data_IF_050045618523
#
_entry.id   IF_050045618523
#
_cell.length_a   1.000
_cell.length_b   1.000
_cell.length_c   1.000
_cell.angle_alpha   90.00
_cell.angle_beta   90.00
_cell.angle_gamma   90.00
#
_symmetry.space_group_name_H-M   'P 1'
#
loop_
_entity.id
_entity.type
_entity.pdbx_description
1 polymer ?
#
# COMPACT_ATOMS: atom_id res chain seq x y z
N UNK A 1 -24.08 -22.42 11.47
CA UNK A 1 -23.36 -21.57 12.20
C UNK A 1 -23.61 -20.24 11.52
N UNK A 2 -24.48 -19.19 11.97
CA UNK A 2 -24.91 -17.90 11.84
C UNK A 2 -24.08 -16.95 11.56
N UNK A 3 -23.43 -16.52 10.14
CA UNK A 3 -22.93 -15.38 10.16
C UNK A 3 -23.62 -14.07 10.80
N UNK A 4 -23.30 -13.58 11.85
CA UNK A 4 -23.11 -11.95 12.65
C UNK A 4 -22.66 -11.10 11.38
N UNK A 5 -23.26 -10.23 10.26
CA UNK A 5 -23.31 -9.16 9.98
C UNK A 5 -22.73 -8.55 10.97
N UNK A 6 -21.98 -7.82 10.73
CA UNK A 6 -21.32 -6.46 12.22
C UNK A 6 -21.52 -5.39 11.20
N UNK A 7 -22.85 -4.68 11.45
CA UNK A 7 -22.71 -3.33 10.20
C UNK A 7 -22.19 -2.19 11.42
N UNK A 8 -20.92 -1.79 11.04
CA UNK A 8 -20.14 -0.38 11.45
C UNK A 8 -21.21 0.83 10.82
N UNK A 9 -21.27 1.29 11.63
CA UNK A 9 -22.17 2.79 11.64
C UNK A 9 -20.74 3.50 10.84
N UNK A 10 -21.20 4.17 9.71
CA UNK A 10 -20.49 4.72 9.17
C UNK A 10 -19.96 6.32 10.10
N UNK A 11 -18.68 6.70 10.04
CA UNK A 11 -18.45 7.96 10.67
C UNK A 11 -19.31 9.15 10.38
N UNK A 12 -19.58 9.73 11.22
CA UNK A 12 -21.21 10.07 11.02
C UNK A 12 -20.38 11.83 10.81
N UNK A 13 -18.94 12.28 10.30
CA UNK A 13 -18.76 13.25 10.01
C UNK A 13 -17.45 12.89 9.36
N UNK A 14 -17.67 13.22 7.67
CA UNK A 14 -16.25 13.57 6.91
C UNK A 14 -15.38 14.37 7.36
N UNK A 15 -14.22 13.52 7.90
CA UNK A 15 -13.21 14.43 8.28
C UNK A 15 -12.76 15.02 7.10
N UNK A 16 -13.47 16.67 7.19
CA UNK A 16 -12.66 17.29 5.95
C UNK A 16 -11.36 17.80 6.55
N UNK A 17 -10.10 17.27 7.50
CA UNK A 17 -9.34 18.61 7.99
C UNK A 17 -8.03 18.05 7.28
N UNK A 18 -7.68 19.16 6.91
CA UNK A 18 -6.25 19.53 5.87
C UNK A 18 -5.45 18.88 6.67
N UNK A 19 -5.41 18.49 8.11
CA UNK A 19 -3.97 18.02 8.74
C UNK A 19 -4.39 16.61 9.31
N UNK A 20 -5.05 15.47 8.57
CA UNK A 20 -5.20 14.23 8.05
C UNK A 20 -3.68 13.97 7.78
N UNK A 21 -2.41 14.43 8.86
CA UNK A 21 -1.33 14.58 8.45
C UNK A 21 -0.64 13.43 9.24
N UNK A 22 -0.67 12.14 8.10
CA UNK A 22 0.19 10.66 8.70
C UNK A 22 0.41 10.57 6.95
N UNK A 23 1.32 12.02 6.15
CA UNK A 23 1.06 11.64 5.48
C UNK A 23 2.32 11.65 4.16
N UNK A 24 1.79 10.45 3.34
CA UNK A 24 2.60 10.41 1.73
C UNK A 24 1.74 10.57 0.72
N UNK A 25 1.59 11.54 -0.48
CA UNK A 25 0.47 10.95 -1.53
C UNK A 25 0.56 12.92 -2.45
N UNK A 26 1.38 13.83 -1.60
CA UNK A 26 1.99 14.94 -2.26
C UNK A 26 2.75 14.57 -3.46
N UNK A 27 2.91 15.73 -4.43
CA UNK A 27 3.68 15.50 -5.83
C UNK A 27 4.91 15.15 -5.19
N UNK A 28 5.41 16.21 -3.87
CA UNK A 28 7.10 16.09 -3.73
C UNK A 28 7.61 14.96 -2.75
N UNK A 29 6.69 14.30 -1.97
CA UNK A 29 6.90 12.41 -1.66
C UNK A 29 7.36 11.82 -2.68
N UNK A 30 7.40 12.03 -3.50
CA UNK A 30 7.58 11.07 -4.89
C UNK A 30 9.06 11.29 -5.25
N UNK A 31 9.56 12.51 -4.93
CA UNK A 31 10.87 13.27 -5.67
C UNK A 31 11.71 12.17 -5.64
N UNK A 32 11.78 11.56 -4.31
CA UNK A 32 13.32 10.98 -4.23
C UNK A 32 12.78 9.34 -4.78
N UNK A 33 11.97 8.68 -4.32
CA UNK A 33 11.51 7.62 -5.36
C UNK A 33 11.58 7.99 -7.62
N UNK A 34 11.04 9.04 -7.68
CA UNK A 34 11.53 9.51 -9.11
C UNK A 34 12.88 9.72 -9.82
N UNK A 35 13.22 9.86 -8.67
CA UNK A 35 15.26 9.91 -8.80
C UNK A 35 15.78 8.46 -9.29
N UNK A 36 15.57 7.42 -9.06
CA UNK A 36 15.70 6.23 -9.10
C UNK A 36 15.31 5.57 -9.85
N UNK A 37 16.22 4.84 -10.33
CA UNK A 37 16.44 3.77 -12.44
C UNK A 37 14.22 3.30 -11.95
N UNK A 38 13.80 3.30 -13.40
CA UNK A 38 12.27 3.03 -13.23
C UNK A 38 12.34 1.23 -13.27
N UNK A 39 11.62 1.62 -12.44
CA UNK A 39 11.03 -0.93 -11.83
C UNK A 39 9.88 -0.70 -11.47
N UNK A 40 9.37 -1.83 -11.02
CA UNK A 40 8.27 -1.97 -10.26
C UNK A 40 8.09 -1.79 -8.78
N UNK A 41 7.34 -1.14 -8.26
CA UNK A 41 7.61 -0.92 -7.14
C UNK A 41 5.62 -1.71 -6.36
N UNK A 42 6.03 -1.83 -5.40
CA UNK A 42 5.47 -2.96 -4.38
C UNK A 42 4.96 -1.79 -3.14
N UNK A 43 4.17 -0.95 -3.15
CA UNK A 43 3.28 0.08 -2.53
C UNK A 43 2.10 -0.07 -1.88
N UNK A 44 1.79 0.28 -0.85
CA UNK A 44 0.40 0.43 -0.66
C UNK A 44 -0.70 0.93 -2.02
N UNK A 45 -1.61 0.00 -2.02
CA UNK A 45 -2.69 0.74 -3.20
C UNK A 45 -3.26 2.41 -3.36
N UNK A 46 -3.56 2.65 -1.87
CA UNK A 46 -3.58 4.38 -1.95
C UNK A 46 -2.51 5.09 -2.29
N UNK A 47 -1.10 4.88 -2.30
CA UNK A 47 0.09 5.70 -2.94
C UNK A 47 0.28 5.58 -4.49
N UNK A 48 -0.22 4.51 -5.01
CA UNK A 48 -0.15 3.68 -6.37
C UNK A 48 -0.60 4.86 -7.74
N UNK A 49 -1.56 5.60 -7.24
CA UNK A 49 -1.93 6.35 -8.27
C UNK A 49 -0.72 7.79 -8.07
N UNK A 50 -0.30 8.48 -7.29
CA UNK A 50 0.71 9.35 -6.75
C UNK A 50 1.74 8.64 -7.69
N UNK A 51 2.41 7.40 -7.36
CA UNK A 51 3.32 6.90 -8.01
C UNK A 51 3.67 7.42 -9.17
N UNK A 52 2.66 6.44 -10.07
CA UNK A 52 1.87 5.97 -11.19
C UNK A 52 2.45 8.02 -11.88
N UNK A 53 1.73 8.66 -11.55
CA UNK A 53 1.62 10.21 -11.92
C UNK A 53 2.68 11.14 -11.98
N UNK A 54 3.73 10.98 -10.85
CA UNK A 54 4.84 11.84 -10.24
C UNK A 54 6.29 11.02 -10.67
N UNK A 55 6.26 9.45 -11.03
CA UNK A 55 7.41 8.97 -11.19
C UNK A 55 7.31 8.20 -12.43
N UNK A 56 8.65 8.16 -12.99
CA UNK A 56 8.65 6.83 -14.03
C UNK A 56 8.60 5.37 -13.75
N UNK A 57 8.04 5.13 -12.80
CA UNK A 57 8.13 3.95 -12.12
C UNK A 57 6.25 2.95 -12.72
N UNK A 58 6.33 1.30 -12.68
CA UNK A 58 5.36 0.82 -12.57
C UNK A 58 5.12 0.50 -10.80
N UNK A 59 3.89 0.60 -10.49
CA UNK A 59 3.48 0.10 -9.48
C UNK A 59 2.11 -1.40 -9.64
N UNK A 60 2.23 -2.33 -8.65
CA UNK A 60 1.97 -3.55 -8.60
C UNK A 60 0.22 -3.14 -8.09
N UNK A 61 -0.16 -2.05 -6.77
CA UNK A 61 -1.56 -1.75 -7.00
C UNK A 61 -1.86 -0.57 -7.05
N UNK A 62 -3.15 -0.04 -6.78
CA UNK A 62 -3.25 1.03 -6.94
C UNK A 62 -4.96 1.26 -6.09
N UNK A 63 -5.67 2.71 -6.42
CA UNK A 63 -7.04 2.56 -5.94
C UNK A 63 -7.83 2.48 -6.90
N UNK A 64 -7.97 1.36 -7.79
CA UNK A 64 -8.34 0.98 -8.39
C UNK A 64 -8.46 -0.65 -8.96
N UNK A 65 -10.15 -0.81 -8.43
CA UNK A 65 -10.56 -2.52 -8.37
C UNK A 65 -10.43 -3.03 -9.90
N UNK A 66 -9.78 -2.52 -10.58
CA UNK A 66 -9.58 -3.20 -12.20
C UNK A 66 -8.60 -4.28 -12.29
N UNK A 67 -7.66 -3.48 -11.40
CA UNK A 67 -6.71 -4.58 -11.84
C UNK A 67 -6.32 -5.15 -10.41
N UNK A 68 -7.18 -6.67 -9.88
CA UNK A 68 -7.56 -7.52 -9.17
C UNK A 68 -6.40 -8.06 -8.78
N UNK A 69 -5.15 -8.50 -9.68
CA UNK A 69 -4.22 -9.76 -9.15
C UNK A 69 -3.05 -8.58 -8.89
N UNK A 70 -2.92 -7.49 -8.94
CA UNK A 70 -2.34 -6.62 -8.52
C UNK A 70 -1.77 -6.09 -7.12
N UNK A 71 -3.44 -5.72 -6.92
CA UNK A 71 -4.04 -5.78 -5.46
C UNK A 71 -4.22 -6.75 -4.46
N UNK A 72 -4.23 -8.31 -4.82
CA UNK A 72 -4.01 -9.37 -3.87
C UNK A 72 -2.43 -9.57 -3.92
N UNK A 73 -1.55 -9.51 -5.24
CA UNK A 73 -0.62 -9.48 -4.85
C UNK A 73 0.25 -8.88 -3.97
N UNK A 74 -0.03 -7.49 -3.99
CA UNK A 74 0.28 -6.34 -2.70
C UNK A 74 -0.28 -6.74 -1.43
N UNK A 75 -1.46 -7.22 -1.18
CA UNK A 75 -2.23 -7.69 0.20
C UNK A 75 -1.20 -8.99 0.49
N UNK A 76 -1.21 -10.01 -0.63
CA UNK A 76 -0.07 -11.59 -0.03
C UNK A 76 1.36 -10.71 0.07
N UNK A 77 1.71 -9.73 -0.15
CA UNK A 77 3.15 -9.51 -0.22
C UNK A 77 3.45 -8.66 1.53
N UNK A 78 2.38 -7.97 1.52
CA UNK A 78 2.62 -7.11 2.78
C UNK A 78 1.91 -7.66 4.02
N UNK A 79 1.00 -8.66 3.75
CA UNK A 79 0.41 -9.62 4.88
C UNK A 79 0.98 -10.59 5.08
N UNK A 80 1.06 -11.08 4.47
CA UNK A 80 2.22 -12.58 4.41
C UNK A 80 3.53 -12.56 5.01
N UNK A 81 3.89 -14.20 4.85
CA UNK A 81 5.13 -14.17 6.29
C UNK A 81 6.46 -13.74 5.12
N UNK A 82 7.38 -13.60 5.34
CA UNK A 82 8.63 -12.96 4.91
C UNK A 82 8.73 -14.09 3.69
N UNK A 83 8.49 -15.50 3.62
CA UNK A 83 8.70 -16.55 2.47
C UNK A 83 7.90 -15.64 1.25
N UNK A 84 6.62 -15.75 1.72
CA UNK A 84 5.10 -15.46 0.94
C UNK A 84 5.68 -14.14 0.25
N UNK A 85 6.42 -13.10 0.88
CA UNK A 85 6.44 -11.67 0.12
C UNK A 85 7.75 -11.40 -0.58
N UNK A 86 9.21 -12.08 -0.49
CA UNK A 86 9.64 -12.70 -1.37
C UNK A 86 9.14 -13.76 -2.51
N UNK A 87 8.04 -14.62 -2.82
CA UNK A 87 7.50 -14.84 -3.97
C UNK A 87 6.88 -14.38 -4.69
N UNK A 88 6.55 -13.18 -3.99
CA UNK A 88 5.97 -11.83 -4.62
C UNK A 88 6.53 -11.15 -5.28
N UNK A 89 7.95 -10.77 -4.52
CA UNK A 89 8.67 -9.78 -5.09
C UNK A 89 9.73 -10.05 -6.47
N UNK A 90 9.65 -11.42 -6.43
CA UNK A 90 10.30 -12.13 -7.53
C UNK A 90 9.63 -12.20 -8.52
N UNK A 91 8.38 -12.98 -8.37
CA UNK A 91 7.28 -12.96 -9.34
C UNK A 91 7.25 -12.53 -9.90
N UNK A 92 6.50 -10.96 -9.47
CA UNK A 92 6.11 -9.51 -10.09
C UNK A 92 7.22 -8.29 -10.24
N UNK A 93 8.38 -9.54 -10.56
CA UNK A 93 10.14 -8.53 -10.01
C UNK A 93 9.98 -7.14 -9.92
N UNK A 94 9.64 -7.09 -8.81
CA UNK A 94 9.62 -5.97 -7.51
C UNK A 94 10.89 -5.42 -7.21
N UNK A 95 11.43 -4.27 -8.00
CA UNK A 95 12.57 -3.58 -7.93
C UNK A 95 13.23 -2.44 -6.72
N UNK A 96 11.98 -2.09 -6.12
CA UNK A 96 11.32 -1.32 -4.84
C UNK A 96 10.52 -1.96 -4.23
N UNK A 97 10.46 -1.44 -2.60
CA UNK A 97 9.51 -1.84 -1.31
C UNK A 97 9.47 0.07 -1.52
N UNK A 98 8.42 1.26 -1.44
CA UNK A 98 7.69 1.78 -0.73
C UNK A 98 6.88 1.78 0.31
N UNK A 99 7.94 2.49 1.31
CA UNK A 99 6.72 2.58 2.36
C UNK A 99 6.72 4.00 3.17
N UNK A 100 5.71 4.50 3.89
CA UNK A 100 5.07 5.58 4.26
C UNK A 100 5.31 4.99 5.53
N UNK A 101 5.46 5.60 6.38
CA UNK A 101 5.30 5.03 8.20
C UNK A 101 4.07 5.83 8.48
N UNK A 102 3.96 7.16 7.72
CA UNK A 102 2.20 7.96 8.04
C UNK A 102 1.41 7.06 7.14
N UNK A 103 1.75 6.50 6.04
CA UNK A 103 -0.03 6.36 5.34
C UNK A 103 -0.86 5.46 6.72
N UNK A 104 -2.04 5.73 6.39
CA UNK A 104 -3.09 4.70 6.91
C UNK A 104 -3.50 3.06 6.64
N UNK A 105 -3.13 3.08 5.09
CA UNK A 105 -3.29 1.68 4.70
C UNK A 105 -2.36 0.69 4.99
N UNK A 106 -0.50 1.43 4.99
CA UNK A 106 0.52 0.67 5.95
C UNK A 106 0.26 0.01 7.49
N UNK A 107 -0.56 1.36 8.50
CA UNK A 107 -0.99 1.44 9.63
C UNK A 107 -1.18 -0.06 9.53
N UNK A 108 -3.08 -0.14 9.02
CA UNK A 108 -3.50 -1.17 8.65
C UNK A 108 -3.65 -2.47 8.40
N UNK A 109 -2.72 -2.91 7.18
CA UNK A 109 -1.67 -3.65 7.18
C UNK A 109 -0.71 -4.44 7.94
N UNK A 110 -0.42 -3.47 8.76
CA UNK A 110 0.97 -3.89 9.59
C UNK A 110 -0.23 -4.36 11.06
N UNK A 111 -1.09 -3.78 11.46
CA UNK A 111 -1.80 -4.14 12.63
C UNK A 111 -2.68 -5.05 12.23
N UNK A 112 -3.36 -5.82 10.73
CA UNK A 112 -4.02 -6.63 11.12
C UNK A 112 -3.20 -8.16 10.81
N UNK A 113 -1.80 -7.87 9.84
CA UNK A 113 -1.05 -8.73 10.00
C UNK A 113 0.67 -8.38 10.75
N UNK A 114 0.48 -8.73 12.06
CA UNK A 114 1.27 -8.22 13.05
C UNK A 114 2.84 -8.81 12.67
N UNK A 115 2.71 -9.96 12.00
CA UNK A 115 3.94 -10.79 11.73
C UNK A 115 4.26 -10.60 10.16
N UNK A 116 3.63 -9.76 8.97
CA UNK A 116 4.01 -9.32 7.97
C UNK A 116 4.59 -8.52 7.49
N UNK A 117 5.26 -8.52 6.54
CA UNK A 117 6.24 -7.41 6.12
C UNK A 117 5.42 -5.98 5.98
N UNK A 118 4.70 -5.56 6.33
CA UNK A 118 4.02 -4.39 6.66
C UNK A 118 4.73 -3.97 7.85
N UNK A 119 4.06 -4.62 8.64
CA UNK A 119 4.02 -4.81 10.32
C UNK A 119 5.75 -4.45 10.41
N UNK A 120 6.79 -5.02 9.11
CA UNK A 120 8.04 -5.43 9.55
C UNK A 120 8.96 -4.13 9.27
N UNK A 121 8.74 -3.34 8.50
CA UNK A 121 8.94 -2.19 7.69
C UNK A 121 8.46 -0.44 8.47
N UNK A 122 7.33 -1.00 9.45
CA UNK A 122 6.90 0.26 9.94
C UNK A 122 7.76 0.63 11.38
#
# INVERSE_FOLDING_TARGET
MAAQSVVQKAPQEINSDPDHAVTCGKPDDFRDLAALPATTVLASSNLGSGILMFTGHRVLAGPYHRNVAGNLAMLDAFMGTPEAARAVIHREQVGLIAICRGNTEEISLGLDAPKGLAAALL
#
